data_IF_887781127253
#
_entry.id   IF_887781127253
#
_cell.length_a   1.000
_cell.length_b   1.000
_cell.length_c   1.000
_cell.angle_alpha   90.00
_cell.angle_beta   90.00
_cell.angle_gamma   90.00
#
_symmetry.space_group_name_H-M   'P 1'
#
loop_
_entity.id
_entity.type
_entity.pdbx_description
1 polymer ?
#
# COMPACT_ATOMS: atom_id res chain seq x y z
N UNK A 1 25.21 -8.59 -3.03
CA UNK A 1 24.46 -7.31 -3.51
C UNK A 1 22.92 -6.74 -3.08
N UNK A 2 23.03 -6.34 -1.82
CA UNK A 2 21.70 -6.23 -1.33
C UNK A 2 21.36 -4.81 -1.41
N UNK A 3 20.79 -4.40 -2.49
CA UNK A 3 20.20 -2.95 -2.80
C UNK A 3 19.41 -2.02 -1.63
N UNK A 4 19.92 -1.30 -0.87
CA UNK A 4 19.34 -0.68 0.25
C UNK A 4 18.14 0.27 -0.09
N UNK A 5 16.90 -0.17 -0.17
CA UNK A 5 15.76 0.71 -1.01
C UNK A 5 15.42 1.63 0.56
N UNK A 6 15.59 2.21 0.48
CA UNK A 6 15.22 4.00 1.64
C UNK A 6 13.77 4.64 1.10
N UNK A 7 12.62 4.89 1.46
CA UNK A 7 11.61 5.28 1.41
C UNK A 7 11.78 6.96 1.87
N UNK A 8 12.34 7.81 1.14
CA UNK A 8 12.42 9.33 1.34
C UNK A 8 11.09 9.87 1.83
N UNK A 9 10.68 9.82 3.09
CA UNK A 9 9.71 10.92 3.45
C UNK A 9 10.57 11.71 4.12
N UNK A 10 10.97 12.72 3.58
CA UNK A 10 11.79 13.99 4.49
C UNK A 10 11.18 14.13 6.05
N UNK A 11 11.44 13.69 7.16
CA UNK A 11 11.45 15.02 8.12
C UNK A 11 13.03 15.34 7.57
N UNK A 12 12.58 17.16 7.76
CA UNK A 12 13.73 18.16 7.67
C UNK A 12 14.25 18.43 8.45
N UNK A 13 15.61 18.04 8.87
CA UNK A 13 16.56 18.41 9.45
C UNK A 13 16.31 19.93 9.88
N UNK A 14 16.28 20.31 11.27
CA UNK A 14 16.84 21.93 11.45
C UNK A 14 18.06 21.99 11.33
N UNK A 15 18.19 23.63 10.96
CA UNK A 15 19.72 23.84 10.78
C UNK A 15 19.53 25.33 10.98
N UNK A 16 20.09 25.47 11.88
CA UNK A 16 20.51 26.98 12.61
C UNK A 16 20.49 28.11 11.62
N UNK A 17 19.77 28.45 11.78
CA UNK A 17 19.76 30.10 11.14
C UNK A 17 20.83 31.01 12.02
N UNK A 18 21.97 31.58 11.66
CA UNK A 18 23.09 32.66 11.79
C UNK A 18 22.39 34.05 11.81
N UNK A 19 21.77 34.60 12.26
CA UNK A 19 22.04 36.07 11.80
C UNK A 19 22.89 36.76 11.15
N UNK A 20 22.75 37.32 10.17
CA UNK A 20 23.52 38.76 9.52
C UNK A 20 22.27 39.60 8.75
N UNK A 21 22.26 41.03 9.55
CA UNK A 21 21.68 42.27 9.59
C UNK A 21 21.72 42.69 7.88
N UNK A 22 21.28 43.47 7.13
CA UNK A 22 20.81 45.11 6.71
C UNK A 22 19.69 44.68 5.19
N UNK A 23 18.23 45.58 5.69
CA UNK A 23 17.63 45.59 4.35
C UNK A 23 18.09 46.72 3.79
N UNK A 24 17.50 46.77 2.34
CA UNK A 24 17.69 47.39 0.88
C UNK A 24 16.31 48.02 1.03
N UNK A 25 16.11 49.48 1.20
CA UNK A 25 15.14 50.20 0.83
C UNK A 25 14.50 50.52 -0.64
N UNK A 26 12.85 50.85 -0.72
CA UNK A 26 12.25 50.88 -1.33
C UNK A 26 12.32 52.18 -2.24
N UNK A 27 12.17 52.45 -3.38
CA UNK A 27 11.91 53.41 -4.40
C UNK A 27 11.44 53.09 -5.90
N UNK A 28 10.52 53.46 -6.81
CA UNK A 28 9.49 52.80 -7.37
C UNK A 28 9.71 53.64 -8.90
N UNK A 29 9.20 52.91 -9.66
CA UNK A 29 8.52 53.40 -11.25
C UNK A 29 7.83 52.23 -12.06
N UNK A 30 7.05 53.11 -12.63
CA UNK A 30 5.79 52.46 -13.65
C UNK A 30 6.33 51.90 -14.76
N UNK A 31 5.48 51.27 -15.40
CA UNK A 31 4.60 51.43 -16.44
C UNK A 31 4.12 50.10 -17.20
N UNK A 32 3.29 50.22 -17.73
CA UNK A 32 2.76 48.93 -18.60
C UNK A 32 3.12 48.67 -19.97
N UNK A 33 2.68 47.32 -20.29
CA UNK A 33 2.48 46.77 -21.83
C UNK A 33 2.22 45.44 -21.55
N UNK A 34 1.14 44.56 -21.95
CA UNK A 34 0.91 43.50 -22.70
C UNK A 34 1.83 42.84 -24.10
N UNK A 35 2.02 42.17 -24.11
CA UNK A 35 1.29 41.12 -25.83
C UNK A 35 1.07 39.99 -25.52
N UNK A 36 -0.09 39.62 -26.44
CA UNK A 36 -0.18 38.34 -27.37
C UNK A 36 0.49 37.08 -27.20
N UNK A 37 -0.44 36.25 -27.55
CA UNK A 37 -0.09 34.78 -28.23
C UNK A 37 0.49 34.90 -29.47
N UNK A 38 1.17 34.06 -29.58
CA UNK A 38 1.57 33.16 -30.80
C UNK A 38 1.80 31.57 -30.52
N UNK A 39 0.82 30.96 -31.46
CA UNK A 39 0.34 29.85 -31.95
C UNK A 39 2.13 29.03 -32.79
N UNK A 40 2.29 28.02 -32.25
CA UNK A 40 3.58 27.36 -32.64
C UNK A 40 3.13 26.10 -33.21
N UNK A 41 3.31 26.16 -34.77
CA UNK A 41 2.50 24.96 -35.58
C UNK A 41 3.86 23.98 -35.66
N UNK A 42 3.91 22.36 -34.92
CA UNK A 42 4.57 21.59 -35.45
C UNK A 42 4.89 20.70 -37.03
N UNK A 43 6.12 20.39 -37.34
CA UNK A 43 5.75 19.80 -38.24
C UNK A 43 6.30 18.49 -38.35
N UNK A 44 5.06 17.47 -38.77
CA UNK A 44 5.58 15.93 -38.73
C UNK A 44 6.32 15.59 -40.56
N UNK A 45 7.31 15.00 -39.86
CA UNK A 45 8.07 14.06 -41.30
C UNK A 45 8.63 12.89 -40.48
N UNK A 46 8.36 11.42 -41.80
CA UNK A 46 8.50 10.12 -41.15
C UNK A 46 10.12 10.36 -42.31
N UNK A 47 10.52 9.17 -42.04
CA UNK A 47 10.65 7.89 -42.99
C UNK A 47 12.00 6.95 -43.09
N UNK A 48 12.15 6.07 -42.96
CA UNK A 48 13.01 4.63 -43.45
C UNK A 48 14.24 4.52 -42.58
N UNK A 49 14.04 3.00 -41.81
CA UNK A 49 14.63 2.03 -42.47
C UNK A 49 16.29 1.90 -43.00
N UNK A 50 16.80 1.23 -42.18
CA UNK A 50 18.20 0.27 -42.80
C UNK A 50 18.62 -0.77 -41.77
N UNK A 51 18.79 -1.76 -42.23
CA UNK A 51 19.27 -3.09 -41.59
C UNK A 51 20.69 -2.79 -41.86
N UNK A 52 21.15 -3.67 -40.62
CA UNK A 52 22.49 -3.77 -40.65
C UNK A 52 22.92 -5.66 -39.83
N UNK A 53 23.30 -6.50 -40.34
CA UNK A 53 23.66 -7.53 -39.53
C UNK A 53 24.83 -7.20 -39.33
N UNK A 54 25.21 -8.16 -38.02
CA UNK A 54 26.28 -8.11 -37.67
C UNK A 54 26.52 -9.61 -36.42
N UNK A 55 27.13 -10.45 -37.36
CA UNK A 55 27.39 -12.20 -36.47
C UNK A 55 28.42 -11.69 -35.28
N UNK A 56 28.41 -12.25 -34.64
CA UNK A 56 29.42 -12.67 -33.28
C UNK A 56 29.20 -14.30 -32.92
N UNK A 57 30.83 -15.12 -33.17
CA UNK A 57 30.91 -16.78 -32.95
C UNK A 57 30.63 -16.96 -31.66
N UNK A 58 30.07 -18.02 -31.81
CA UNK A 58 30.70 -19.22 -30.92
C UNK A 58 31.52 -19.84 -30.65
N UNK A 59 32.04 -19.96 -29.36
CA UNK A 59 33.28 -21.00 -29.13
C UNK A 59 32.93 -22.60 -28.56
N UNK A 60 33.51 -23.47 -29.17
CA UNK A 60 33.73 -24.73 -29.02
C UNK A 60 34.23 -24.83 -28.30
N UNK A 61 34.12 -25.77 -26.79
CA UNK A 61 34.92 -26.55 -25.85
C UNK A 61 34.69 -28.05 -25.83
N UNK A 62 35.36 -28.47 -26.02
CA UNK A 62 35.43 -30.28 -26.52
C UNK A 62 35.35 -31.25 -25.56
N UNK A 63 34.63 -32.27 -25.02
CA UNK A 63 34.46 -33.74 -24.51
C UNK A 63 35.68 -34.48 -25.00
N UNK A 64 36.10 -35.48 -24.28
CA UNK A 64 36.43 -36.90 -24.39
C UNK A 64 35.76 -37.63 -23.53
N UNK A 65 35.05 -38.76 -23.52
CA UNK A 65 35.47 -39.89 -22.78
C UNK A 65 34.18 -40.34 -22.77
N UNK A 66 33.65 -41.85 -23.13
CA UNK A 66 32.39 -42.69 -23.09
C UNK A 66 33.15 -43.66 -21.91
N UNK A 67 32.05 -44.14 -21.41
CA UNK A 67 32.09 -45.44 -20.48
C UNK A 67 30.37 -46.05 -20.64
N UNK A 68 30.33 -46.86 -20.99
CA UNK A 68 28.52 -47.95 -21.01
C UNK A 68 28.19 -48.50 -19.86
N UNK A 69 26.61 -48.40 -20.09
CA UNK A 69 25.89 -49.21 -19.10
C UNK A 69 25.99 -50.74 -19.41
N UNK A 70 25.55 -51.19 -18.65
CA UNK A 70 25.03 -52.56 -18.08
C UNK A 70 24.46 -53.13 -16.90
N UNK A 71 23.09 -52.83 -16.64
CA UNK A 71 22.06 -53.47 -15.91
C UNK A 71 22.20 -55.53 -16.31
N UNK A 72 21.85 -55.79 -15.23
CA UNK A 72 21.03 -57.43 -15.66
C UNK A 72 19.94 -57.30 -14.80
N UNK A 73 19.07 -58.15 -15.10
CA UNK A 73 17.61 -58.59 -15.16
C UNK A 73 17.33 -59.70 -14.52
N UNK A 74 16.29 -59.57 -13.83
CA UNK A 74 15.20 -61.10 -13.51
C UNK A 74 15.78 -62.09 -12.67
N UNK A 75 15.24 -62.57 -11.44
CA UNK A 75 14.90 -63.88 -11.48
C UNK A 75 13.04 -63.70 -10.60
N UNK A 76 12.56 -64.54 -10.91
CA UNK A 76 11.56 -64.98 -9.96
C UNK A 76 11.67 -66.62 -9.84
N UNK A 77 11.04 -66.20 -8.30
CA UNK A 77 10.71 -67.69 -7.58
C UNK A 77 9.30 -67.62 -7.31
N UNK A 78 8.43 -69.03 -7.42
CA UNK A 78 7.22 -68.71 -7.05
C UNK A 78 7.18 -69.53 -5.61
N UNK A 79 6.49 -69.50 -4.42
CA UNK A 79 5.46 -70.16 -3.73
C UNK A 79 5.51 -71.59 -3.69
N UNK A 80 5.62 -72.50 -2.15
CA UNK A 80 4.35 -73.12 -1.90
C UNK A 80 3.65 -72.71 -0.62
N UNK A 81 2.06 -72.95 -0.58
CA UNK A 81 0.82 -72.47 -0.38
C UNK A 81 0.84 -74.09 1.41
N UNK A 82 0.37 -73.95 2.53
CA UNK A 82 0.38 -75.06 3.27
C UNK A 82 -1.19 -74.12 3.39
N UNK A 83 -2.39 -75.15 3.95
CA UNK A 83 -3.52 -74.74 4.13
C UNK A 83 -4.19 -75.14 5.75
N UNK A 84 -5.25 -74.23 5.81
CA UNK A 84 -6.02 -74.78 7.15
C UNK A 84 -5.93 -74.85 8.77
N UNK A 85 -6.56 -74.01 9.41
CA UNK A 85 -6.45 -74.51 10.86
C UNK A 85 -7.52 -73.05 11.72
N UNK A 86 -9.60 -73.15 11.54
CA UNK A 86 -9.72 -72.21 12.30
C UNK A 86 -10.73 -73.73 13.32
N UNK A 87 -10.62 -73.19 14.55
CA UNK A 87 -11.69 -72.23 15.01
C UNK A 87 -11.03 -71.90 16.67
N UNK A 88 -10.07 -71.08 17.23
CA UNK A 88 -10.11 -70.85 18.36
C UNK A 88 -10.47 -69.49 19.05
N UNK A 89 -11.37 -69.62 19.94
CA UNK A 89 -11.98 -67.57 20.19
C UNK A 89 -10.90 -67.60 21.47
N UNK A 90 -10.32 -66.54 21.84
CA UNK A 90 -9.46 -66.02 22.87
C UNK A 90 -9.80 -64.62 22.42
N UNK A 91 -9.98 -63.76 23.44
CA UNK A 91 -10.29 -62.29 23.92
C UNK A 91 -8.77 -61.57 23.39
N UNK A 92 -9.35 -60.50 22.32
CA UNK A 92 -8.32 -59.66 22.20
C UNK A 92 -8.72 -58.21 23.14
N UNK A 93 -7.56 -58.42 24.06
CA UNK A 93 -7.48 -56.90 24.86
C UNK A 93 -7.10 -56.06 23.38
N UNK A 94 -7.99 -54.25 23.44
CA UNK A 94 -7.89 -53.76 23.18
C UNK A 94 -6.43 -53.11 23.06
N UNK A 95 -5.46 -53.34 21.96
CA UNK A 95 -3.91 -52.44 22.26
C UNK A 95 -4.98 -51.21 22.20
N UNK A 96 -4.08 -50.52 23.83
CA UNK A 96 -4.42 -49.12 24.27
C UNK A 96 -3.22 -48.40 22.88
N UNK A 97 -4.17 -47.27 22.26
CA UNK A 97 -3.17 -46.42 21.29
C UNK A 97 -3.03 -45.00 22.33
N UNK A 98 -1.37 -45.09 22.38
CA UNK A 98 -0.73 -44.36 23.59
C UNK A 98 -1.22 -42.79 23.28
N UNK A 99 -1.86 -42.05 24.64
CA UNK A 99 -2.30 -40.65 24.43
C UNK A 99 -1.24 -39.64 23.55
N UNK A 100 0.13 -40.06 23.54
CA UNK A 100 1.07 -39.43 22.27
C UNK A 100 1.21 -39.12 20.91
N UNK A 101 0.30 -40.57 20.34
CA UNK A 101 0.22 -40.16 19.46
C UNK A 101 -1.00 -39.39 18.76
N UNK A 102 -2.24 -39.77 19.89
CA UNK A 102 -3.19 -38.37 19.65
C UNK A 102 -2.94 -37.08 19.41
N UNK A 103 -2.08 -36.83 20.91
CA UNK A 103 -1.52 -35.25 20.83
C UNK A 103 -0.57 -34.77 19.59
N UNK A 104 0.34 -35.26 19.04
CA UNK A 104 0.60 -34.98 17.77
C UNK A 104 0.10 -34.77 16.54
N UNK A 105 -0.84 -35.51 16.25
CA UNK A 105 -2.04 -35.66 15.59
C UNK A 105 -2.81 -34.96 15.64
N UNK A 106 -3.40 -34.14 16.80
CA UNK A 106 -4.01 -33.16 16.92
C UNK A 106 -2.74 -31.83 17.06
N UNK A 107 -2.01 -32.08 17.35
CA UNK A 107 -1.04 -30.30 17.25
C UNK A 107 -0.87 -30.50 15.61
N UNK A 108 -0.26 -31.57 15.08
CA UNK A 108 -0.21 -31.14 13.83
C UNK A 108 -0.93 -30.86 12.58
N UNK A 109 -2.63 -31.09 13.37
CA UNK A 109 -4.01 -30.62 12.65
C UNK A 109 -4.34 -29.21 13.11
N UNK A 110 -3.37 -28.45 13.93
CA UNK A 110 -3.69 -27.23 14.96
C UNK A 110 -3.05 -26.17 14.19
N UNK A 111 -1.70 -26.48 13.61
CA UNK A 111 -0.97 -25.87 12.59
C UNK A 111 -1.31 -25.14 11.34
N UNK A 112 -2.65 -26.13 10.89
CA UNK A 112 -2.85 -25.91 8.99
C UNK A 112 -3.95 -24.95 9.12
N UNK A 113 -4.39 -23.33 10.16
CA UNK A 113 -5.12 -22.45 9.62
C UNK A 113 -3.88 -21.79 8.80
N UNK A 114 -3.46 -22.18 7.74
CA UNK A 114 -2.97 -20.92 6.88
C UNK A 114 -3.63 -19.88 6.58
N UNK A 115 -3.24 -19.03 7.10
CA UNK A 115 -4.15 -17.66 6.68
C UNK A 115 -3.75 -17.27 5.15
N UNK A 116 -4.49 -16.91 4.52
CA UNK A 116 -3.96 -16.65 2.78
C UNK A 116 -3.67 -15.30 2.80
N UNK A 117 -3.36 -14.74 1.68
CA UNK A 117 -2.96 -13.50 1.94
C UNK A 117 -4.44 -12.10 1.85
N UNK A 118 -5.23 -12.65 1.25
CA UNK A 118 -6.41 -11.66 1.63
C UNK A 118 -6.69 -11.83 2.80
N UNK A 119 -6.94 -12.65 3.63
CA UNK A 119 -7.28 -12.85 5.41
C UNK A 119 -6.22 -11.98 5.95
N UNK A 120 -4.57 -12.49 5.91
CA UNK A 120 -4.12 -11.59 6.14
C UNK A 120 -4.01 -10.02 6.07
N UNK A 121 -4.36 -9.58 4.60
CA UNK A 121 -4.25 -7.99 4.54
C UNK A 121 -5.43 -7.68 5.26
N UNK A 122 -7.14 -8.23 5.21
CA UNK A 122 -8.14 -7.89 5.99
C UNK A 122 -7.66 -8.00 7.80
N UNK A 123 -7.40 -9.29 8.12
CA UNK A 123 -6.67 -8.59 9.38
C UNK A 123 -6.01 -7.25 9.65
N UNK A 124 -5.36 -6.84 8.84
CA UNK A 124 -3.98 -5.72 9.20
C UNK A 124 -4.79 -4.88 8.98
N UNK A 125 -5.36 -4.77 8.46
CA UNK A 125 -6.24 -3.24 7.38
C UNK A 125 -7.37 -3.11 8.52
N UNK A 126 -7.94 -4.02 9.15
CA UNK A 126 -9.29 -4.00 10.35
C UNK A 126 -7.90 -2.70 11.59
N UNK A 127 -6.86 -3.05 11.51
CA UNK A 127 -6.16 -2.72 13.07
C UNK A 127 -6.07 -1.36 12.69
N UNK A 128 -6.41 -0.22 11.41
CA UNK A 128 -6.07 0.96 10.68
C UNK A 128 -7.20 1.08 10.77
N UNK A 129 -8.14 1.15 11.14
CA UNK A 129 -9.78 1.48 10.93
C UNK A 129 -10.33 1.20 11.97
N UNK A 130 -11.69 2.05 12.03
CA UNK A 130 -12.65 1.93 13.34
C UNK A 130 -13.16 0.50 13.12
N UNK A 131 -12.84 -0.28 14.42
CA UNK A 131 -13.23 -1.53 14.92
C UNK A 131 -14.76 -1.57 14.39
N UNK A 132 -15.30 -3.29 14.36
CA UNK A 132 -16.89 -3.50 14.35
C UNK A 132 -16.75 -3.60 15.53
N UNK A 133 -18.74 -3.24 15.85
CA UNK A 133 -19.17 -3.55 16.63
C UNK A 133 -18.72 -4.74 18.15
N UNK A 134 -18.60 -4.88 18.68
CA UNK A 134 -17.91 -5.62 19.97
C UNK A 134 -17.08 -6.13 19.60
N UNK A 135 -15.75 -6.01 18.50
CA UNK A 135 -14.35 -6.63 18.36
C UNK A 135 -13.53 -5.45 19.34
N UNK A 136 -12.03 -5.76 19.76
CA UNK A 136 -11.22 -5.25 20.64
C UNK A 136 -10.77 -3.47 19.95
N UNK A 137 -10.56 -2.48 20.51
CA UNK A 137 -10.82 -1.51 20.21
C UNK A 137 -9.04 -1.80 18.92
N UNK A 138 -8.84 -0.93 18.06
CA UNK A 138 -8.46 -1.22 16.72
C UNK A 138 -7.15 -0.24 17.16
N UNK A 139 -5.84 0.10 16.60
CA UNK A 139 -5.16 1.05 16.62
C UNK A 139 -5.72 2.51 16.37
N UNK A 140 -6.68 2.09 15.07
CA UNK A 140 -7.15 3.44 14.97
C UNK A 140 -8.20 3.87 15.85
N UNK A 141 -8.87 3.67 16.65
CA UNK A 141 -9.69 3.64 18.16
C UNK A 141 -9.26 3.75 19.06
N UNK A 142 -7.90 3.66 19.47
CA UNK A 142 -7.17 4.20 20.69
C UNK A 142 -6.56 5.50 20.35
N UNK A 143 -6.16 5.67 19.02
CA UNK A 143 -5.63 7.28 18.95
C UNK A 143 -6.47 8.10 18.53
N UNK A 144 -7.78 7.70 18.67
CA UNK A 144 -8.82 9.25 18.14
C UNK A 144 -9.47 9.34 19.11
N UNK A 145 -9.46 7.78 20.58
CA UNK A 145 -10.31 8.06 21.65
C UNK A 145 -10.67 9.33 22.26
N UNK A 146 -11.57 9.43 22.93
CA UNK A 146 -11.74 10.74 23.63
C UNK A 146 -11.46 12.57 23.03
N UNK A 147 -11.08 12.40 21.17
CA UNK A 147 -10.86 13.49 21.16
C UNK A 147 -12.14 14.43 20.51
N UNK A 148 -12.38 15.12 20.64
CA UNK A 148 -13.18 16.71 19.95
C UNK A 148 -13.08 17.06 18.53
N UNK A 149 -13.77 17.23 17.87
CA UNK A 149 -13.42 18.25 16.84
C UNK A 149 -12.85 19.00 16.68
N UNK A 150 -12.55 20.08 17.83
CA UNK A 150 -11.52 20.98 18.05
C UNK A 150 -10.38 20.71 18.43
N UNK A 151 -10.20 19.42 19.18
CA UNK A 151 -8.70 19.18 19.08
C UNK A 151 -8.34 18.52 17.70
N UNK A 152 -9.00 17.84 17.31
CA UNK A 152 -8.35 17.45 15.91
C UNK A 152 -8.12 18.07 15.28
N UNK A 153 -8.14 19.84 14.93
CA UNK A 153 -7.79 20.46 14.40
C UNK A 153 -6.60 21.37 14.87
N UNK A 154 -5.90 21.15 16.31
CA UNK A 154 -5.16 21.80 16.93
C UNK A 154 -3.24 21.38 15.87
N UNK A 155 -2.80 22.13 15.52
CA UNK A 155 -1.74 22.60 15.26
C UNK A 155 -0.39 22.41 16.16
N UNK A 156 0.11 21.68 17.21
CA UNK A 156 1.22 22.39 18.53
C UNK A 156 2.15 22.56 17.84
N UNK A 157 2.62 22.42 16.73
CA UNK A 157 4.20 23.32 16.09
C UNK A 157 3.95 23.37 14.70
N UNK A 158 5.17 24.46 13.90
CA UNK A 158 4.94 24.39 12.82
C UNK A 158 5.32 22.80 11.71
N UNK A 159 4.95 23.27 10.64
CA UNK A 159 4.88 21.93 9.99
C UNK A 159 4.57 20.45 10.30
N UNK A 160 3.31 20.29 11.41
CA UNK A 160 3.26 19.55 11.92
C UNK A 160 1.16 19.21 11.03
N UNK A 161 0.86 18.57 10.59
CA UNK A 161 -0.48 18.56 10.38
C UNK A 161 -1.81 18.15 11.33
N UNK A 162 -2.59 18.81 11.31
CA UNK A 162 -3.53 18.66 12.29
C UNK A 162 -4.07 17.12 12.00
N UNK A 163 -5.21 16.38 13.02
CA UNK A 163 -5.56 15.00 12.71
C UNK A 163 -6.28 15.13 11.81
N UNK A 164 -7.36 15.90 11.42
CA UNK A 164 -8.25 15.83 10.99
C UNK A 164 -7.71 15.87 9.39
N UNK A 165 -6.35 16.39 8.84
CA UNK A 165 -6.17 16.96 7.65
C UNK A 165 -5.37 14.92 8.22
N UNK A 166 -4.99 14.72 8.33
CA UNK A 166 -4.06 13.39 8.81
C UNK A 166 -5.32 12.24 8.22
N UNK A 167 -6.30 12.58 8.88
CA UNK A 167 -8.01 11.53 8.88
C UNK A 167 -8.30 11.48 7.30
N UNK A 168 -8.16 12.21 6.65
CA UNK A 168 -8.43 12.82 4.95
C UNK A 168 -7.12 12.38 4.23
N UNK A 169 -5.74 12.46 4.50
CA UNK A 169 -5.03 12.46 3.96
C UNK A 169 -4.72 11.20 3.76
N UNK A 170 -5.00 10.40 4.60
CA UNK A 170 -5.30 8.55 4.91
C UNK A 170 -6.06 8.05 3.91
N UNK A 171 -7.30 8.58 3.91
CA UNK A 171 -8.67 8.07 3.61
C UNK A 171 -7.96 8.72 2.23
N UNK A 172 -7.96 9.74 1.42
CA UNK A 172 -8.14 9.72 0.27
C UNK A 172 -6.79 9.61 -0.41
N UNK A 173 -5.73 9.33 -0.12
CA UNK A 173 -4.28 8.10 -0.45
C UNK A 173 -4.57 6.51 -0.32
N UNK A 174 -5.57 5.90 0.44
CA UNK A 174 -5.68 4.31 0.23
C UNK A 174 -7.33 5.10 -1.15
N UNK A 175 -8.33 5.48 -1.10
CA UNK A 175 -8.91 5.70 -2.13
C UNK A 175 -8.54 5.40 -3.42
N UNK A 176 -7.40 6.52 -3.71
CA UNK A 176 -7.12 6.90 -5.00
C UNK A 176 -5.64 5.34 -5.38
N UNK A 177 -5.10 5.23 -4.52
CA UNK A 177 -4.19 3.99 -4.77
C UNK A 177 -5.07 2.45 -4.72
N UNK A 178 -6.38 2.14 -4.11
CA UNK A 178 -7.08 1.16 -4.13
C UNK A 178 -7.86 1.11 -5.54
N UNK A 179 -8.81 2.45 -5.11
CA UNK A 179 -9.72 2.46 -6.28
C UNK A 179 -9.09 2.37 -7.85
N UNK A 180 -8.63 3.56 -7.85
CA UNK A 180 -8.18 4.32 -8.83
C UNK A 180 -7.36 3.37 -9.80
N UNK A 181 -5.94 2.92 -8.75
CA UNK A 181 -4.57 2.10 -9.51
C UNK A 181 -4.92 0.62 -9.18
N UNK A 182 -4.70 0.05 -8.31
CA UNK A 182 -4.71 -1.37 -7.86
C UNK A 182 -6.01 -2.08 -8.60
N UNK A 183 -7.77 -1.24 -7.96
CA UNK A 183 -8.58 -2.02 -8.90
C UNK A 183 -9.28 -1.70 -10.27
N UNK A 184 -8.56 -0.39 -10.84
CA UNK A 184 -8.98 -0.05 -11.90
C UNK A 184 -10.32 0.51 -12.07
N UNK A 185 -11.16 0.93 -10.90
CA UNK A 185 -12.49 1.30 -10.30
C UNK A 185 -12.64 2.71 -10.15
N UNK A 186 -13.97 3.14 -9.99
CA UNK A 186 -14.30 4.30 -9.31
C UNK A 186 -13.83 4.44 -8.08
N UNK A 187 -13.14 5.61 -7.61
CA UNK A 187 -13.04 5.82 -6.49
C UNK A 187 -14.12 6.32 -5.70
N UNK A 188 -14.27 6.04 -4.04
CA UNK A 188 -15.10 6.81 -3.23
C UNK A 188 -15.54 8.11 -3.21
N UNK A 189 -14.45 8.81 -3.58
CA UNK A 189 -14.44 10.74 -3.85
C UNK A 189 -15.25 10.51 -4.79
N UNK A 190 -16.72 11.54 -4.56
CA UNK A 190 -17.16 12.38 -5.51
C UNK A 190 -17.66 13.94 -5.13
N UNK A 191 -18.54 14.38 -5.53
CA UNK A 191 -19.20 15.86 -5.80
C UNK A 191 -19.95 15.34 -4.23
N UNK A 192 -20.28 15.14 -3.89
CA UNK A 192 -21.41 14.87 -2.61
C UNK A 192 -20.07 15.20 -1.27
N UNK A 193 -18.99 13.71 -1.20
CA UNK A 193 -18.15 13.66 -0.60
C UNK A 193 -17.72 14.86 -0.23
N UNK A 194 -17.41 15.69 -1.40
CA UNK A 194 -16.44 17.02 -1.19
C UNK A 194 -17.29 17.93 -0.25
N UNK A 195 -18.29 18.04 -0.68
CA UNK A 195 -19.53 18.71 0.00
C UNK A 195 -19.89 18.41 1.42
N UNK A 196 -20.29 17.24 1.39
CA UNK A 196 -20.49 17.23 2.80
C UNK A 196 -19.13 17.48 3.75
N UNK A 197 -17.99 16.73 3.35
CA UNK A 197 -16.67 16.96 4.13
C UNK A 197 -16.07 18.68 4.39
N UNK A 198 -17.00 19.61 3.53
CA UNK A 198 -16.16 20.71 3.39
C UNK A 198 -15.17 20.73 3.26
N UNK A 199 -14.76 19.69 1.95
CA UNK A 199 -13.14 20.14 1.78
C UNK A 199 -13.03 19.62 0.25
N UNK A 200 -12.56 21.11 -0.41
CA UNK A 200 -12.79 21.04 -2.08
C UNK A 200 -11.71 20.67 -2.85
N UNK A 201 -10.27 20.05 -1.79
CA UNK A 201 -9.20 19.41 -2.40
C UNK A 201 -9.53 18.44 -2.85
N UNK A 202 -8.86 17.71 -4.31
CA UNK A 202 -9.85 16.25 -4.61
C UNK A 202 -8.67 15.60 -4.40
N UNK A 203 -6.98 15.92 -4.47
CA UNK A 203 -5.94 15.60 -4.64
C UNK A 203 -5.47 14.70 -3.11
N UNK A 204 -4.52 14.08 -3.04
CA UNK A 204 -4.25 13.04 -2.05
C UNK A 204 -3.50 13.75 -0.67
N UNK A 205 -3.08 14.86 -0.65
CA UNK A 205 -2.74 15.91 0.22
C UNK A 205 -1.24 16.28 0.19
N UNK A 206 -0.35 15.51 -0.58
CA UNK A 206 0.73 16.10 -0.85
C UNK A 206 1.64 16.88 -1.68
N UNK A 207 2.13 17.95 -1.03
CA UNK A 207 2.64 18.73 -2.17
C UNK A 207 1.29 19.97 -1.41
N UNK A 208 0.71 19.83 -1.06
CA UNK A 208 -0.29 21.42 -0.26
C UNK A 208 0.67 21.86 0.86
N UNK A 209 1.28 23.60 0.71
CA UNK A 209 1.02 24.19 1.81
C UNK A 209 1.02 24.00 3.34
N UNK A 210 1.26 24.58 3.67
CA UNK A 210 0.81 24.87 5.61
C UNK A 210 -0.41 25.77 5.54
N UNK A 211 -0.41 26.49 4.45
CA UNK A 211 -1.60 27.67 5.12
C UNK A 211 -2.74 26.86 4.06
N UNK A 212 -2.82 25.75 2.80
CA UNK A 212 -3.85 24.85 2.29
C UNK A 212 -3.79 23.75 3.83
N UNK A 213 -3.06 22.92 4.14
CA UNK A 213 -3.21 22.33 5.23
C UNK A 213 -4.37 23.09 6.50
N UNK A 214 -3.85 24.30 6.50
CA UNK A 214 -4.63 25.62 7.97
C UNK A 214 -6.27 25.78 7.04
N UNK A 215 -6.39 26.14 6.02
CA UNK A 215 -7.79 26.49 5.90
C UNK A 215 -8.22 25.02 5.27
N UNK A 216 -7.66 23.82 4.99
CA UNK A 216 -8.71 22.13 5.11
C UNK A 216 -9.23 21.81 6.50
N UNK A 217 -8.05 22.35 7.43
CA UNK A 217 -8.49 21.85 8.72
C UNK A 217 -9.79 22.44 9.48
N UNK A 218 -9.46 23.56 9.05
CA UNK A 218 -10.90 24.63 9.48
C UNK A 218 -11.58 24.62 9.00
N UNK A 219 -11.83 24.17 7.89
CA UNK A 219 -13.17 23.97 6.80
C UNK A 219 -13.82 23.00 7.08
N UNK A 220 -13.29 21.92 7.22
CA UNK A 220 -13.73 20.35 7.43
C UNK A 220 -14.27 20.06 8.55
N UNK A 221 -15.43 19.37 7.58
CA UNK A 221 -15.92 18.71 8.57
C UNK A 221 -16.06 17.25 9.18
N UNK A 222 -15.76 17.23 10.89
CA UNK A 222 -14.66 16.04 11.43
C UNK A 222 -15.71 14.70 11.20
N UNK A 223 -17.17 15.40 11.43
CA UNK A 223 -17.67 13.87 10.96
C UNK A 223 -17.57 13.14 9.94
N UNK A 224 -18.29 13.64 9.16
CA UNK A 224 -18.16 13.50 7.56
C UNK A 224 -16.53 12.86 6.84
N UNK A 225 -15.62 13.79 7.57
CA UNK A 225 -14.27 13.25 7.41
C UNK A 225 -14.17 12.08 7.75
N UNK A 226 -14.69 11.39 8.88
CA UNK A 226 -14.37 10.21 9.36
C UNK A 226 -15.55 9.10 8.82
N UNK A 227 -16.53 9.64 8.30
CA UNK A 227 -17.53 8.64 7.44
C UNK A 227 -16.88 8.57 6.25
N UNK A 228 -16.40 9.36 5.63
CA UNK A 228 -15.46 9.28 4.03
C UNK A 228 -14.75 8.47 4.00
N UNK A 229 -13.49 8.03 5.55
CA UNK A 229 -12.66 7.38 6.02
C UNK A 229 -13.62 5.98 5.81
N UNK A 230 -14.08 5.96 6.69
CA UNK A 230 -15.40 4.57 6.60
C UNK A 230 -15.62 4.06 5.51
N UNK A 231 -15.91 4.98 4.52
CA UNK A 231 -16.66 4.34 3.27
C UNK A 231 -15.66 3.85 2.62
N UNK A 232 -14.51 4.49 2.36
CA UNK A 232 -13.06 4.18 1.70
C UNK A 232 -12.40 2.92 2.26
N UNK A 233 -12.78 2.65 3.64
CA UNK A 233 -12.30 1.12 3.78
C UNK A 233 -12.98 0.35 3.61
N UNK A 234 -14.65 0.44 4.07
CA UNK A 234 -15.30 -0.74 3.25
C UNK A 234 -15.33 -0.96 1.74
N UNK A 235 -14.55 -0.05 0.95
CA UNK A 235 -14.54 -0.30 -0.69
C UNK A 235 -13.17 -0.96 -0.66
N UNK A 236 -12.32 -0.61 0.62
CA UNK A 236 -10.94 -1.11 -0.24
C UNK A 236 -11.35 -2.62 0.34
N UNK A 237 -11.87 -3.29 1.11
CA UNK A 237 -12.42 -4.42 2.14
C UNK A 237 -12.64 -5.04 0.69
N UNK A 238 -14.18 -4.66 -0.04
CA UNK A 238 -14.48 -4.97 -1.15
C UNK A 238 -13.74 -5.10 -2.32
N UNK A 239 -12.65 -4.52 -2.99
CA UNK A 239 -12.01 -4.71 -3.49
C UNK A 239 -10.78 -5.82 -3.77
N UNK A 240 -10.47 -6.04 -2.24
CA UNK A 240 -9.43 -6.93 -2.23
C UNK A 240 -10.24 -8.52 -1.99
N UNK A 241 -11.63 -8.76 -1.24
CA UNK A 241 -12.12 -10.06 -1.66
C UNK A 241 -12.77 -10.32 -3.02
N UNK A 242 -12.88 -9.28 -3.83
CA UNK A 242 -13.07 -9.56 -5.26
C UNK A 242 -11.71 -9.72 -6.13
N UNK A 243 -10.38 -9.09 -5.64
CA UNK A 243 -8.83 -9.01 -6.75
C UNK A 243 -9.10 -10.33 -6.86
N UNK A 244 -8.48 -10.83 -8.05
CA UNK A 244 -8.08 -12.13 -8.65
C UNK A 244 -6.71 -12.61 -7.95
N UNK A 245 -6.37 -13.70 -8.09
CA UNK A 245 -5.41 -13.90 -6.95
C UNK A 245 -4.05 -13.74 -7.79
N UNK A 246 -3.88 -13.88 -9.47
CA UNK A 246 -3.14 -13.07 -10.22
C UNK A 246 -2.63 -11.80 -10.01
N UNK A 247 -3.66 -10.81 -9.69
CA UNK A 247 -3.49 -9.72 -10.19
C UNK A 247 -3.04 -9.05 -8.98
N UNK A 248 -2.64 -9.62 -7.73
CA UNK A 248 -1.95 -9.40 -6.93
C UNK A 248 -0.37 -9.01 -7.31
N UNK A 249 -0.10 -9.91 -7.86
CA UNK A 249 1.44 -9.75 -8.38
C UNK A 249 1.64 -9.20 -9.80
N UNK A 250 0.51 -8.51 -10.54
CA UNK A 250 0.66 -7.66 -11.44
C UNK A 250 1.42 -6.42 -10.85
N UNK A 251 2.40 -5.98 -11.71
CA UNK A 251 3.12 -5.05 -11.14
C UNK A 251 2.43 -3.55 -11.77
N UNK A 252 2.68 -2.43 -11.40
CA UNK A 252 1.76 -1.45 -11.43
C UNK A 252 2.23 -0.32 -12.09
N UNK A 253 1.97 0.00 -13.38
CA UNK A 253 2.95 0.87 -14.32
C UNK A 253 2.12 2.17 -14.73
N UNK A 254 2.54 2.58 -15.90
CA UNK A 254 2.54 3.76 -16.27
C UNK A 254 0.89 4.20 -15.90
N UNK A 255 0.06 3.32 -16.72
CA UNK A 255 -1.14 3.23 -16.85
C UNK A 255 -2.14 3.18 -15.92
N UNK A 256 -1.47 2.43 -14.88
CA UNK A 256 -2.30 2.34 -13.36
C UNK A 256 -2.61 3.78 -12.68
N UNK A 257 -1.20 4.87 -13.04
CA UNK A 257 -1.08 5.51 -11.97
C UNK A 257 -2.13 7.06 -12.83
N UNK A 258 -1.31 7.23 -14.39
CA UNK A 258 -2.06 7.94 -14.87
C UNK A 258 -3.60 7.92 -14.75
N UNK A 259 -4.25 7.20 -14.20
CA UNK A 259 -6.15 7.05 -13.84
C UNK A 259 -5.86 8.11 -12.60
N UNK A 260 -5.15 8.07 -11.49
CA UNK A 260 -5.11 8.66 -10.40
C UNK A 260 -4.85 10.25 -11.09
N UNK A 261 -3.86 10.72 -11.89
CA UNK A 261 -3.25 11.84 -12.45
C UNK A 261 -4.61 12.33 -13.43
N UNK A 262 -5.15 12.01 -13.98
CA UNK A 262 -6.41 12.02 -14.92
C UNK A 262 -7.68 12.60 -14.14
N UNK A 263 -7.64 11.62 -12.64
CA UNK A 263 -8.80 12.10 -11.85
C UNK A 263 -8.47 13.62 -11.21
N UNK A 264 -6.85 13.91 -11.42
CA UNK A 264 -6.62 15.02 -10.25
C UNK A 264 -6.49 15.33 -8.74
N UNK A 265 -5.85 13.58 -8.96
CA UNK A 265 -5.44 12.93 -7.90
C UNK A 265 -4.16 13.44 -6.81
N UNK A 266 -3.35 14.27 -7.44
CA UNK A 266 -1.84 14.56 -7.20
C UNK A 266 -1.84 16.13 -8.03
N UNK A 267 -0.98 16.90 -7.10
CA UNK A 267 -0.92 17.77 -6.99
C UNK A 267 0.29 18.44 -8.31
N UNK A 268 -0.12 19.04 -9.22
CA UNK A 268 0.04 19.17 -10.39
C UNK A 268 1.86 19.91 -10.45
N UNK A 269 2.41 20.60 -9.36
CA UNK A 269 3.45 20.76 -9.03
C UNK A 269 4.50 19.64 -8.45
N UNK A 270 3.63 18.92 -8.28
CA UNK A 270 4.51 17.19 -7.43
C UNK A 270 5.24 17.03 -8.43
N UNK A 271 6.83 17.01 -8.18
CA UNK A 271 8.19 16.24 -9.43
C UNK A 271 7.53 14.84 -9.62
N UNK A 272 6.80 14.33 -9.08
CA UNK A 272 6.69 12.99 -8.94
C UNK A 272 5.37 12.58 -10.27
N UNK A 273 4.52 13.89 -11.13
CA UNK A 273 3.60 13.45 -11.96
C UNK A 273 3.75 13.97 -13.16
N UNK A 274 4.78 14.60 -13.52
CA UNK A 274 4.93 15.26 -15.00
C UNK A 274 5.33 14.39 -16.10
N UNK A 275 4.32 14.08 -17.10
CA UNK A 275 4.60 13.22 -17.93
C UNK A 275 4.22 11.78 -17.99
N UNK A 276 4.49 11.36 -16.55
CA UNK A 276 5.25 9.82 -16.03
C UNK A 276 4.26 9.42 -15.15
N UNK A 277 2.63 9.85 -14.87
CA UNK A 277 1.92 9.25 -13.37
C UNK A 277 2.58 9.74 -12.09
N UNK A 278 1.96 8.83 -11.31
CA UNK A 278 2.66 8.92 -9.73
C UNK A 278 3.48 8.22 -9.49
N UNK A 279 4.70 8.46 -9.97
CA UNK A 279 5.93 7.38 -9.74
C UNK A 279 5.88 6.78 -8.83
N UNK A 280 6.06 7.06 -7.74
CA UNK A 280 6.58 6.65 -6.30
C UNK A 280 5.83 5.09 -6.40
N UNK A 281 4.52 4.65 -6.99
CA UNK A 281 3.94 3.82 -7.03
C UNK A 281 4.37 2.81 -8.01
N UNK A 282 4.75 3.07 -8.65
CA UNK A 282 5.07 2.40 -10.33
C UNK A 282 6.60 0.97 -9.63
N UNK A 283 6.98 -0.14 -10.45
CA UNK A 283 7.43 -0.82 -10.30
C UNK A 283 7.02 -1.60 -9.05
N UNK A 284 6.03 -1.57 -8.05
CA UNK A 284 5.82 -2.00 -7.55
C UNK A 284 4.49 -3.18 -7.42
N UNK A 285 4.37 -4.93 -7.15
CA UNK A 285 3.19 -5.23 -7.11
C UNK A 285 2.03 -4.56 -6.72
N UNK A 286 0.82 -4.89 -7.29
CA UNK A 286 -0.32 -4.83 -6.40
C UNK A 286 -0.72 -5.16 -4.92
N UNK A 287 -0.09 -6.40 -4.94
CA UNK A 287 0.29 -7.03 -3.22
C UNK A 287 1.19 -5.51 -2.30
N UNK A 288 2.25 -5.15 -2.85
CA UNK A 288 2.79 -4.26 -2.13
C UNK A 288 2.38 -2.98 -1.86
N UNK A 289 1.60 -2.58 -3.16
CA UNK A 289 1.17 -1.04 -3.09
C UNK A 289 -0.27 -1.19 -1.92
N UNK A 290 -1.19 -2.56 -1.79
CA UNK A 290 -2.12 -2.35 -0.99
C UNK A 290 -1.52 -2.74 0.51
N UNK A 291 -0.26 -3.64 0.44
CA UNK A 291 0.66 -3.06 1.80
C UNK A 291 0.57 -1.86 2.00
N UNK A 292 1.21 -1.00 1.02
CA UNK A 292 2.22 0.03 1.39
C UNK A 292 0.60 1.25 1.88
N UNK A 293 -0.09 1.49 0.86
CA UNK A 293 -0.92 2.46 1.27
C UNK A 293 -2.52 2.38 1.90
N UNK A 294 -2.79 1.20 2.24
CA UNK A 294 -3.78 0.56 2.71
C UNK A 294 -3.17 0.50 4.08
N UNK A 295 -2.43 0.02 4.64
CA UNK A 295 -1.90 -0.39 5.93
C UNK A 295 -0.82 0.25 6.64
N UNK A 296 0.32 0.20 5.90
CA UNK A 296 1.74 0.68 6.45
C UNK A 296 1.22 2.41 6.48
N UNK A 297 0.90 3.25 5.34
CA UNK A 297 1.24 4.41 5.05
C UNK A 297 -0.34 5.02 6.40
N UNK A 298 -1.18 3.92 6.34
CA UNK A 298 -2.45 4.46 7.66
C UNK A 298 -1.53 4.40 8.71
N UNK A 299 -1.04 3.45 9.39
CA UNK A 299 -0.22 2.91 10.42
C UNK A 299 0.84 3.82 10.78
N UNK A 300 1.74 4.69 9.56
CA UNK A 300 2.17 5.87 9.99
C UNK A 300 1.74 7.01 10.68
N UNK A 301 0.77 7.22 9.68
CA UNK A 301 -0.12 8.56 10.19
C UNK A 301 -0.60 8.57 11.55
N UNK A 302 -1.34 7.43 11.76
CA UNK A 302 -1.84 7.10 13.28
C UNK A 302 -0.80 7.57 14.03
N UNK A 303 0.39 6.81 14.44
CA UNK A 303 1.96 7.40 14.54
C UNK A 303 2.05 8.84 14.91
N UNK A 304 1.73 9.43 13.59
CA UNK A 304 2.08 10.82 13.63
C UNK A 304 0.64 11.32 14.39
N UNK A 305 -0.46 11.18 14.88
CA UNK A 305 -1.74 11.50 15.41
C UNK A 305 -1.45 11.48 16.79
N UNK A 306 -0.58 10.48 17.40
CA UNK A 306 -0.49 10.39 18.39
C UNK A 306 0.88 10.78 19.24
N UNK A 307 1.93 11.44 18.11
CA UNK A 307 2.76 12.30 18.63
C UNK A 307 2.16 13.91 18.39
N UNK A 308 1.36 14.17 17.69
CA UNK A 308 0.41 15.30 17.69
C UNK A 308 -0.30 15.61 19.06
N UNK A 309 -0.88 14.52 19.39
CA UNK A 309 -1.73 14.67 20.76
C UNK A 309 -1.06 14.73 21.73
N UNK A 310 0.28 13.91 21.93
CA UNK A 310 1.41 14.58 23.02
C UNK A 310 2.14 15.93 22.96
N UNK A 311 2.07 15.98 21.84
CA UNK A 311 3.19 17.95 21.66
C UNK A 311 1.45 18.78 22.05
N UNK A 312 0.51 18.21 22.14
CA UNK A 312 -0.81 19.34 22.72
C UNK A 312 -1.63 19.22 24.02
N UNK A 313 -1.32 18.13 24.50
CA UNK A 313 -1.22 18.08 26.07
C UNK A 313 -2.66 17.15 25.67
N UNK A 314 -2.87 16.44 24.95
CA UNK A 314 -3.99 15.56 25.10
C UNK A 314 -3.85 13.90 25.39
N UNK A 315 -5.15 13.73 26.25
CA UNK A 315 -4.30 12.64 26.83
C UNK A 315 -4.79 11.26 25.78
N UNK A 316 -3.54 10.16 25.87
CA UNK A 316 -3.92 9.29 24.68
C UNK A 316 -5.25 8.34 25.87
N UNK A 317 -6.62 8.05 24.73
CA UNK A 317 -7.76 7.09 24.94
C UNK A 317 -7.26 5.68 25.63
N UNK A 318 -7.15 5.45 26.70
CA UNK A 318 -7.05 3.76 27.18
C UNK A 318 -7.74 3.44 27.40
#
# INVERSE_FOLDING_TARGET
MVDDYRPSCRLIPLADAKSTSDPPTLLPTRNNARPTLRRIVLPSASSKSSRRSGRIPRRRSTRPGASEEIAPESTRNRMPSQRRGRPGAASSASMNVSPIRRILASHRASWRNTMNAIEFFLVQHAQVHVAEAGARPSYFDRTLAGLTNDQMRVRPGKNLNPIVWLLWHMARTEDVAVNLVVANGPQVLDDEWTKRMSVRWRIIGTGMSDGEVDEMSKSADVGAVRAYRAAVAQRTRDVVRTLRADAWDEIIGFADTSRGAAAGAFAPTSAWVEGVGYTPWQGQSRAAQLGASAIRHNALHLGEAITIRSLAGFPLGV
#
